data_IF_207788166594
#
_entry.id   IF_207788166594
#
_cell.length_a   1.000
_cell.length_b   1.000
_cell.length_c   1.000
_cell.angle_alpha   90.00
_cell.angle_beta   90.00
_cell.angle_gamma   90.00
#
_symmetry.space_group_name_H-M   'P 1'
#
loop_
_entity.id
_entity.type
_entity.pdbx_description
1 polymer ?
#
# COMPACT_ATOMS: atom_id res chain seq x y z
N UNK A 1 -8.64 6.45 6.37
CA UNK A 1 -7.67 4.91 6.56
C UNK A 1 -6.54 6.43 7.75
N UNK A 2 -6.04 5.90 8.83
CA UNK A 2 -4.87 6.29 10.10
C UNK A 2 -3.94 5.53 9.18
N UNK A 3 -3.03 6.90 8.72
CA UNK A 3 -2.04 6.75 8.77
C UNK A 3 -0.57 6.83 9.90
N UNK A 4 0.28 5.93 10.03
CA UNK A 4 1.65 6.31 11.26
C UNK A 4 3.01 6.23 10.18
N UNK A 5 4.04 7.43 10.65
CA UNK A 5 4.68 8.01 9.59
C UNK A 5 5.81 7.80 10.55
N UNK A 6 7.20 6.72 9.97
CA UNK A 6 7.77 6.54 10.83
C UNK A 6 8.90 6.57 10.34
N UNK A 7 9.76 8.05 10.44
CA UNK A 7 11.49 8.34 9.64
C UNK A 7 10.45 9.28 8.79
N UNK A 8 10.38 9.44 7.63
CA UNK A 8 9.43 10.46 6.67
C UNK A 8 8.91 11.31 7.27
N UNK A 9 8.70 12.57 6.00
CA UNK A 9 8.43 13.62 6.07
C UNK A 9 6.31 13.38 6.45
N UNK A 10 5.97 14.16 6.79
CA UNK A 10 4.52 14.72 6.45
C UNK A 10 3.62 14.39 5.41
N UNK A 11 4.88 15.85 4.87
CA UNK A 11 4.21 16.20 3.52
C UNK A 11 4.98 15.13 2.45
N UNK A 12 5.59 14.07 2.47
CA UNK A 12 6.05 13.15 1.55
C UNK A 12 5.02 12.06 1.78
N UNK A 13 4.72 11.89 3.21
CA UNK A 13 3.00 10.59 3.35
C UNK A 13 2.17 11.17 2.57
N UNK A 14 1.82 12.53 2.46
CA UNK A 14 0.57 13.05 1.85
C UNK A 14 0.99 12.91 0.24
N UNK A 15 1.95 13.41 -0.08
CA UNK A 15 2.46 13.40 -1.45
C UNK A 15 2.26 11.73 -2.25
N UNK A 16 2.65 10.90 -1.52
CA UNK A 16 2.38 9.29 -1.44
C UNK A 16 0.89 9.07 -1.61
N UNK A 17 0.50 9.20 -0.44
CA UNK A 17 -1.24 8.73 -0.75
C UNK A 17 -1.90 9.87 -1.62
N UNK A 18 -1.85 10.59 -2.04
CA UNK A 18 -2.63 11.54 -3.54
C UNK A 18 -2.10 10.75 -4.45
N UNK A 19 -1.00 10.06 -4.79
CA UNK A 19 -0.53 9.36 -5.60
C UNK A 19 -1.25 7.91 -5.78
N UNK A 20 -1.36 7.43 -4.48
CA UNK A 20 -1.51 5.98 -4.25
C UNK A 20 -3.05 6.40 -4.82
N UNK A 21 -3.97 7.21 -4.01
CA UNK A 21 -5.42 7.41 -4.58
C UNK A 21 -5.45 7.08 -6.31
N UNK A 22 -5.11 7.39 -6.81
CA UNK A 22 -4.97 7.16 -8.43
C UNK A 22 -5.24 5.93 -9.00
N UNK A 23 -4.44 5.33 -7.88
CA UNK A 23 -4.92 3.62 -8.28
C UNK A 23 -6.15 2.98 -7.95
N UNK A 24 -6.58 3.60 -7.05
CA UNK A 24 -8.40 3.19 -6.71
C UNK A 24 -9.41 4.09 -7.54
N UNK A 25 -9.17 5.26 -7.76
CA UNK A 25 -10.13 6.02 -8.47
C UNK A 25 -10.83 5.32 -9.61
N UNK A 26 -10.27 4.82 -10.07
CA UNK A 26 -11.07 3.84 -11.52
C UNK A 26 -12.04 3.12 -11.10
N UNK A 27 -11.69 2.59 -10.13
CA UNK A 27 -12.50 1.38 -9.23
C UNK A 27 -13.66 1.76 -8.49
N UNK A 28 -14.15 3.53 -8.42
CA UNK A 28 -14.94 4.56 -7.54
C UNK A 28 -14.81 4.21 -6.05
N UNK A 29 -13.18 4.01 -5.89
CA UNK A 29 -13.16 3.91 -4.19
C UNK A 29 -12.65 5.11 -3.96
N UNK A 30 -12.69 5.54 -2.73
CA UNK A 30 -11.99 7.23 -2.11
C UNK A 30 -11.22 6.47 -0.99
N UNK A 31 -9.87 6.39 -1.07
CA UNK A 31 -8.52 6.05 -1.00
C UNK A 31 -8.44 7.55 0.07
N UNK A 32 -8.26 7.71 0.90
CA UNK A 32 -7.96 9.14 1.78
C UNK A 32 -7.29 8.41 3.12
N UNK A 33 -6.82 9.43 4.10
CA UNK A 33 -6.45 9.55 5.02
C UNK A 33 -6.89 9.81 5.83
N UNK A 34 -7.80 9.68 7.33
CA UNK A 34 -8.17 10.50 8.20
C UNK A 34 -7.41 11.56 8.91
N UNK A 35 -6.18 11.03 9.27
CA UNK A 35 -4.87 11.75 9.66
C UNK A 35 -3.76 11.15 9.58
N UNK A 36 -2.66 12.36 9.85
CA UNK A 36 -0.86 11.61 9.93
C UNK A 36 -1.12 11.59 11.32
N UNK A 37 -0.12 10.64 11.60
CA UNK A 37 0.27 11.03 12.97
C UNK A 37 2.15 10.45 13.20
N UNK A 38 2.87 11.27 13.49
CA UNK A 38 4.23 10.79 13.66
C UNK A 38 4.60 9.34 15.09
N UNK A 39 5.35 8.83 14.67
CA UNK A 39 5.96 7.81 15.28
C UNK A 39 7.73 7.47 15.10
N UNK A 40 7.34 6.67 16.18
CA UNK A 40 8.76 6.16 16.27
C UNK A 40 8.90 4.92 16.23
N UNK A 41 9.15 4.00 15.71
CA UNK A 41 8.71 2.60 16.00
C UNK A 41 10.55 1.91 15.81
N UNK A 42 10.68 0.54 16.41
CA UNK A 42 11.72 -0.18 16.62
C UNK A 42 12.00 -0.98 15.80
N UNK A 43 13.47 -1.36 15.29
CA UNK A 43 13.49 -2.55 14.60
C UNK A 43 13.10 -2.28 12.92
N UNK A 44 13.52 -3.30 11.90
CA UNK A 44 13.06 -3.51 10.80
C UNK A 44 12.25 -4.55 10.45
N UNK A 45 11.97 -5.47 11.16
CA UNK A 45 11.07 -6.18 10.70
C UNK A 45 9.42 -6.13 10.98
N UNK A 46 9.24 -6.40 9.39
CA UNK A 46 7.72 -5.75 8.58
C UNK A 46 6.65 -6.24 9.66
N UNK A 47 6.36 -7.04 10.28
CA UNK A 47 5.83 -7.74 10.91
C UNK A 47 5.52 -6.85 12.51
N UNK A 48 6.66 -7.09 12.84
CA UNK A 48 6.74 -6.27 14.12
C UNK A 48 6.34 -4.78 14.06
N UNK A 49 6.50 -3.73 12.51
CA UNK A 49 6.07 -2.92 12.94
C UNK A 49 4.51 -2.48 12.64
N UNK A 50 4.09 -3.70 12.15
CA UNK A 50 2.45 -3.66 12.32
C UNK A 50 2.24 -4.18 13.47
N UNK A 51 2.87 -4.95 14.55
CA UNK A 51 2.80 -5.02 15.95
C UNK A 51 2.74 -3.93 16.65
N UNK A 52 3.57 -3.15 16.52
CA UNK A 52 4.11 -1.68 17.47
C UNK A 52 2.76 -0.79 16.94
N UNK A 53 2.11 -0.96 16.19
CA UNK A 53 1.23 0.12 15.04
C UNK A 53 -0.14 -0.53 16.24
N UNK A 54 -0.30 -2.15 16.19
CA UNK A 54 -1.51 -2.63 16.38
C UNK A 54 -1.35 -2.41 18.45
N UNK A 55 -0.18 -2.56 18.69
CA UNK A 55 -0.06 -2.04 20.31
C UNK A 55 -0.09 -0.41 20.69
N UNK A 56 -0.21 0.62 19.60
CA UNK A 56 -0.76 1.90 19.76
C UNK A 56 -2.26 2.14 19.69
N UNK A 57 -3.08 1.13 19.08
CA UNK A 57 -4.33 1.30 19.41
C UNK A 57 -5.35 0.07 19.76
N UNK A 58 -4.55 -0.76 20.72
CA UNK A 58 -4.74 -1.92 21.74
C UNK A 58 -5.36 -3.07 20.83
N UNK A 59 -4.70 -2.92 19.84
CA UNK A 59 -4.91 -4.40 19.07
C UNK A 59 -5.67 -4.73 17.63
N UNK A 60 -6.45 -3.70 17.57
CA UNK A 60 -7.00 -3.27 16.70
C UNK A 60 -7.41 -1.89 16.12
N UNK A 61 -7.76 -1.82 14.40
CA UNK A 61 -8.24 -0.84 14.09
C UNK A 61 -8.24 0.74 15.03
N UNK A 62 -8.06 1.75 14.98
CA UNK A 62 -8.97 3.05 15.68
C UNK A 62 -10.34 3.08 15.33
N UNK A 63 -11.74 3.32 15.99
CA UNK A 63 -12.98 3.85 15.16
C UNK A 63 -12.73 4.97 14.45
N UNK A 64 -13.42 4.30 13.19
CA UNK A 64 -13.70 5.55 11.94
C UNK A 64 -12.50 5.28 11.21
N UNK A 65 -11.88 4.64 11.38
CA UNK A 65 -10.66 4.31 10.28
C UNK A 65 -10.71 3.23 9.73
N UNK A 66 -10.91 2.78 8.19
CA UNK A 66 -11.09 1.22 7.87
C UNK A 66 -10.02 0.94 7.76
N UNK A 67 -8.77 1.34 7.86
CA UNK A 67 -6.92 0.33 7.71
C UNK A 67 -6.36 1.58 8.62
N UNK A 68 -5.28 0.99 8.85
CA UNK A 68 -3.86 1.49 9.59
C UNK A 68 -2.79 1.62 8.65
N UNK A 69 -2.35 2.44 8.58
CA UNK A 69 -0.84 2.00 7.51
C UNK A 69 0.42 2.78 8.32
N UNK A 70 1.31 2.16 8.03
CA UNK A 70 2.38 2.28 8.59
C UNK A 70 3.71 2.60 7.48
N UNK A 71 4.00 3.98 7.59
CA UNK A 71 4.47 4.42 6.13
C UNK A 71 6.22 5.09 6.51
N UNK A 72 7.47 4.09 6.01
CA UNK A 72 8.90 4.12 6.81
C UNK A 72 9.80 4.41 5.73
N UNK A 73 10.87 4.84 6.53
CA UNK A 73 11.69 5.47 5.80
C UNK A 73 13.21 4.13 5.97
N UNK A 74 12.64 2.82 6.40
CA UNK A 74 13.45 1.73 6.96
C UNK A 74 13.91 0.88 5.82
N UNK A 75 14.34 0.51 5.55
CA UNK A 75 14.34 -1.09 4.97
C UNK A 75 13.99 -2.48 5.84
N UNK A 76 13.28 -2.36 5.69
CA UNK A 76 12.16 -3.71 6.22
C UNK A 76 12.13 -5.00 5.82
N UNK A 77 12.54 -5.83 6.95
CA UNK A 77 12.57 -7.36 6.51
C UNK A 77 11.47 -8.37 6.70
N UNK A 78 11.00 -9.66 6.30
CA UNK A 78 10.38 -10.45 6.30
C UNK A 78 11.25 -11.87 6.64
N UNK A 79 11.03 -12.41 7.71
CA UNK A 79 12.09 -13.52 8.00
C UNK A 79 13.29 -13.15 7.19
N UNK A 80 14.44 -12.72 7.76
CA UNK A 80 15.26 -12.17 7.38
C UNK A 80 15.64 -11.81 6.22
N UNK A 81 14.90 -11.17 4.94
CA UNK A 81 14.20 -11.01 3.96
C UNK A 81 14.12 -9.78 3.54
N UNK A 82 15.53 -9.08 2.86
CA UNK A 82 15.02 -7.27 2.66
C UNK A 82 14.93 -6.96 1.35
N UNK A 83 14.33 -7.97 0.70
CA UNK A 83 14.18 -7.65 -0.80
C UNK A 83 12.33 -7.10 -0.75
N UNK A 84 11.86 -7.22 0.70
CA UNK A 84 10.38 -6.74 0.95
C UNK A 84 10.17 -5.29 0.76
N UNK A 85 9.41 -4.62 0.05
CA UNK A 85 8.92 -3.38 -0.08
C UNK A 85 7.79 -3.48 0.77
N UNK A 86 6.66 -3.98 1.11
CA UNK A 86 5.86 -3.73 2.07
C UNK A 86 4.81 -5.43 2.86
N UNK A 87 4.44 -5.19 3.68
CA UNK A 87 3.75 -6.45 3.82
C UNK A 87 2.46 -6.14 4.45
N UNK A 88 0.79 -6.70 4.39
CA UNK A 88 -0.46 -6.38 4.91
C UNK A 88 -0.16 -7.53 5.79
N UNK A 89 -0.76 -7.04 7.34
CA UNK A 89 -0.95 -8.44 8.36
C UNK A 89 -2.03 -9.64 7.77
N UNK A 90 -2.68 -9.18 6.39
CA UNK A 90 -3.94 -10.53 6.23
C UNK A 90 -4.32 -9.78 5.08
N UNK A 91 -4.48 -10.47 3.96
CA UNK A 91 -5.29 -10.50 2.91
C UNK A 91 -6.81 -10.68 3.03
N UNK A 92 -7.15 -9.22 2.50
CA UNK A 92 -8.63 -9.20 2.96
C UNK A 92 -9.07 -8.81 4.62
N UNK A 93 -7.78 -8.26 5.22
CA UNK A 93 -7.75 -7.70 6.85
C UNK A 93 -9.03 -6.63 7.16
N UNK A 94 -9.47 -5.80 5.62
CA UNK A 94 -9.98 -4.64 6.17
C UNK A 94 -11.63 -5.36 7.04
N UNK A 95 -11.99 -6.42 6.48
CA UNK A 95 -13.19 -7.28 7.34
C UNK A 95 -12.65 -7.09 8.77
N UNK A 96 -11.69 -7.23 9.23
CA UNK A 96 -11.00 -7.96 10.75
C UNK A 96 -10.52 -6.67 11.42
N UNK A 97 -10.69 -6.38 12.14
CA UNK A 97 -10.23 -4.99 13.11
C UNK A 97 -9.01 -5.71 13.38
N UNK A 98 -8.62 -6.60 13.93
CA UNK A 98 -7.11 -6.63 14.51
C UNK A 98 -6.11 -7.54 13.37
N UNK A 99 -6.78 -7.31 11.89
CA UNK A 99 -5.21 -7.43 10.49
C UNK A 99 -5.87 -6.40 9.46
N UNK A 100 -6.58 -5.04 9.98
CA UNK A 100 -6.80 -4.25 8.99
C UNK A 100 -5.63 -3.06 9.24
N UNK A 101 -4.29 -3.90 8.77
CA UNK A 101 -3.21 -3.50 9.19
C UNK A 101 -2.09 -3.26 8.32
N UNK A 102 -1.02 -2.32 7.46
CA UNK A 102 0.06 -3.11 6.83
C UNK A 102 1.21 -1.91 7.04
N UNK A 103 2.09 -2.32 6.33
CA UNK A 103 3.55 -1.50 6.20
C UNK A 103 3.79 -1.98 5.04
N UNK A 104 4.83 -0.23 4.94
CA UNK A 104 5.50 -0.13 3.49
C UNK A 104 6.58 1.10 3.33
N UNK A 105 7.59 0.73 2.87
CA UNK A 105 9.11 1.72 2.70
C UNK A 105 8.54 2.31 1.79
N UNK A 106 9.08 3.82 2.05
CA UNK A 106 9.24 5.32 1.24
C UNK A 106 10.87 4.90 0.73
N UNK A 107 10.48 4.52 -0.66
CA UNK A 107 12.33 4.29 -1.57
C UNK A 107 12.30 6.21 -1.62
N UNK A 108 13.42 6.39 -1.24
CA UNK A 108 13.89 8.16 -1.39
C UNK A 108 13.63 8.91 -2.74
N UNK A 109 14.37 9.99 -2.80
CA UNK A 109 14.07 10.53 -4.35
C UNK A 109 15.26 9.95 -4.94
N UNK A 110 16.17 9.49 -4.51
CA UNK A 110 17.11 8.87 -5.57
C UNK A 110 16.50 8.17 -6.16
N UNK A 111 15.65 6.70 -5.85
CA UNK A 111 15.35 5.60 -6.18
C UNK A 111 14.71 6.03 -7.32
N UNK A 112 13.24 6.82 -7.32
CA UNK A 112 12.10 7.10 -8.49
C UNK A 112 12.87 7.87 -9.29
N UNK A 113 13.50 8.29 -9.66
CA UNK A 113 14.45 8.89 -10.68
C UNK A 113 15.05 7.66 -11.71
N UNK A 114 14.43 6.79 -11.40
CA UNK A 114 14.85 5.66 -12.29
C UNK A 114 12.55 5.63 -13.15
N UNK A 115 12.93 5.46 -14.07
CA UNK A 115 11.77 5.04 -14.81
C UNK A 115 10.97 4.02 -14.43
N UNK A 116 11.43 2.73 -14.58
CA UNK A 116 11.12 1.44 -13.30
C UNK A 116 10.23 1.85 -12.23
N UNK A 117 11.06 2.78 -11.35
CA UNK A 117 10.84 2.91 -9.96
C UNK A 117 10.22 4.14 -9.57
N UNK A 118 9.44 5.12 -10.79
CA UNK A 118 8.29 6.32 -10.58
C UNK A 118 7.44 5.24 -10.05
N UNK A 119 6.82 6.90 -8.90
CA UNK A 119 6.24 5.83 -7.88
C UNK A 119 5.86 5.02 -7.08
N UNK A 120 7.14 4.67 -6.88
CA UNK A 120 7.25 2.95 -6.32
C UNK A 120 6.74 3.27 -5.01
N UNK A 121 7.07 4.13 -3.92
CA UNK A 121 6.54 4.02 -2.63
C UNK A 121 5.00 4.11 -2.63
N UNK A 122 4.21 5.07 -3.73
CA UNK A 122 3.11 5.15 -4.04
C UNK A 122 1.78 3.81 -4.48
N UNK A 123 3.13 3.02 -5.17
CA UNK A 123 2.30 1.72 -5.92
C UNK A 123 2.40 0.61 -4.11
N UNK A 124 3.98 0.60 -3.62
CA UNK A 124 3.84 -0.46 -2.28
C UNK A 124 2.51 0.16 -1.33
N UNK A 125 2.28 1.06 -1.28
CA UNK A 125 1.51 1.64 -0.47
C UNK A 125 -0.42 0.80 -0.93
N UNK A 126 -0.57 1.36 -2.80
CA UNK A 126 -1.57 0.94 -3.01
C UNK A 126 -1.57 -0.65 -3.34
N UNK A 127 -0.58 -1.20 -3.14
CA UNK A 127 -0.69 -3.00 -3.36
C UNK A 127 -0.63 -3.77 -2.45
N UNK A 128 -0.19 -3.22 -0.93
CA UNK A 128 -0.54 -3.42 0.51
C UNK A 128 -1.96 -3.32 0.91
N UNK A 129 -2.41 -1.68 0.70
CA UNK A 129 -4.30 -1.73 0.65
C UNK A 129 -4.76 -2.68 0.48
N UNK A 130 -4.34 -3.03 -1.12
CA UNK A 130 -5.07 -3.59 -2.56
C UNK A 130 -4.83 -5.07 -1.62
N UNK A 131 -3.90 -5.76 -0.82
CA UNK A 131 -3.92 -7.01 -0.12
C UNK A 131 -5.27 -7.30 1.11
N UNK A 132 -4.70 -5.92 2.27
CA UNK A 132 -6.07 -5.49 2.75
C UNK A 132 -7.12 -5.65 2.16
N UNK A 133 -8.12 -4.98 1.22
CA UNK A 133 -8.99 -5.35 0.64
C UNK A 133 -8.88 -6.50 -0.80
N UNK A 134 -8.34 -7.70 -0.05
CA UNK A 134 -8.67 -9.19 -0.57
C UNK A 134 -8.05 -9.98 -1.66
N UNK A 135 -7.34 -8.63 -2.61
CA UNK A 135 -6.19 -8.97 -4.07
C UNK A 135 -5.29 -9.73 -3.10
N UNK A 136 -5.21 -10.84 -4.61
CA UNK A 136 -3.13 -11.61 -4.21
C UNK A 136 -3.17 -10.75 -5.52
N UNK A 137 -2.10 -11.73 -5.09
CA UNK A 137 -0.51 -11.57 -6.32
C UNK A 137 -1.62 -12.13 -7.09
N UNK A 138 -1.29 -11.48 -8.70
CA UNK A 138 -1.89 -12.65 -9.72
C UNK A 138 -0.64 -12.48 -10.72
N UNK A 139 -0.76 -13.76 -11.19
CA UNK A 139 0.34 -13.46 -12.19
C UNK A 139 0.75 -12.30 -13.52
N UNK A 140 1.84 -12.44 -13.64
CA UNK A 140 2.19 -10.75 -13.84
C UNK A 140 1.52 -10.26 -14.98
N UNK A 141 0.44 -9.59 -15.12
CA UNK A 141 -0.71 -9.40 -16.33
C UNK A 141 -0.23 -8.22 -16.68
N UNK A 142 0.75 -8.53 -17.49
CA UNK A 142 1.53 -7.72 -18.02
C UNK A 142 1.10 -6.83 -19.72
N UNK A 143 -0.55 -7.93 -19.93
CA UNK A 143 -1.13 -6.77 -21.08
C UNK A 143 -2.77 -5.93 -20.81
N UNK A 144 -2.74 -5.88 -19.29
CA UNK A 144 -3.92 -4.85 -18.88
C UNK A 144 -3.12 -3.68 -18.21
N UNK A 145 -1.54 -4.27 -17.92
CA UNK A 145 -0.75 -3.08 -17.49
C UNK A 145 0.03 -2.17 -18.58
N UNK A 146 0.13 -2.56 -19.78
CA UNK A 146 1.08 -1.98 -20.52
C UNK A 146 -0.76 -0.97 -21.40
N UNK A 147 -1.55 -1.80 -21.43
CA UNK A 147 -2.55 -0.74 -21.93
C UNK A 147 -3.12 0.11 -20.82
N UNK A 148 -3.00 0.33 -19.37
CA UNK A 148 -3.26 1.03 -18.87
C UNK A 148 -2.15 2.32 -18.57
N UNK A 149 -0.79 2.15 -19.16
CA UNK A 149 0.20 3.05 -18.98
C UNK A 149 0.11 3.57 -20.86
N UNK A 150 -0.44 3.45 -21.11
CA UNK A 150 -0.87 4.31 -22.86
C UNK A 150 -0.92 6.22 -22.64
N UNK A 151 0.34 6.53 -23.17
CA UNK A 151 0.73 8.02 -22.61
C UNK A 151 1.16 8.58 -21.12
N UNK A 152 1.07 7.73 -20.08
CA UNK A 152 2.02 8.33 -19.22
C UNK A 152 3.21 7.76 -19.39
N UNK A 153 4.05 8.48 -18.29
CA UNK A 153 5.87 8.85 -18.61
C UNK A 153 6.53 7.25 -17.95
N UNK A 154 5.66 6.84 -17.01
CA UNK A 154 6.38 5.71 -16.39
C UNK A 154 5.54 4.08 -17.16
N UNK A 155 7.15 3.63 -17.42
CA UNK A 155 6.74 2.13 -18.39
C UNK A 155 6.95 1.08 -17.45
N UNK A 156 5.67 0.72 -16.68
CA UNK A 156 5.56 -0.35 -16.28
C UNK A 156 4.64 -1.60 -16.59
N UNK A 157 5.14 -2.70 -17.05
CA UNK A 157 4.46 -3.68 -17.99
C UNK A 157 3.52 -3.82 -17.38
N UNK A 158 3.63 -4.74 -15.80
CA UNK A 158 2.53 -5.29 -15.22
C UNK A 158 1.72 -4.54 -14.35
N UNK A 159 0.19 -4.98 -14.23
CA UNK A 159 -0.85 -4.60 -12.89
C UNK A 159 -0.29 -4.48 -12.13
N UNK A 160 -0.75 -3.58 -10.82
CA UNK A 160 -0.59 -3.28 -9.75
C UNK A 160 -0.47 -4.66 -8.52
N UNK A 161 -0.74 -5.74 -8.49
CA UNK A 161 -1.07 -6.56 -7.62
C UNK A 161 0.30 -7.50 -8.23
N UNK A 162 1.58 -7.09 -9.05
CA UNK A 162 2.48 -7.79 -9.45
C UNK A 162 3.85 -7.85 -8.15
N UNK A 163 3.89 -9.02 -8.18
CA UNK A 163 5.55 -8.79 -6.84
C UNK A 163 6.62 -8.25 -6.60
N UNK A 164 6.73 -7.28 -7.54
CA UNK A 164 7.74 -6.74 -8.27
C UNK A 164 7.71 -5.52 -8.34
N UNK A 165 7.89 -4.81 -7.57
CA UNK A 165 7.54 -2.93 -7.37
C UNK A 165 7.87 -2.31 -8.86
N UNK A 166 9.12 -2.34 -9.48
CA UNK A 166 9.78 -1.84 -10.55
C UNK A 166 9.23 -2.78 -11.84
N UNK A 167 8.24 -3.10 -11.90
CA UNK A 167 7.21 -3.91 -12.76
C UNK A 167 5.79 -3.47 -12.54
N UNK A 168 5.39 -3.01 -11.63
CA UNK A 168 4.02 -2.73 -10.92
C UNK A 168 3.20 -1.23 -11.81
N UNK A 169 2.19 -1.35 -12.14
CA UNK A 169 2.43 -0.20 -12.74
C UNK A 169 0.88 0.46 -11.93
N UNK A 170 0.24 1.67 -11.93
CA UNK A 170 -0.27 2.00 -10.28
C UNK A 170 -1.87 1.29 -10.32
N UNK A 171 -2.42 0.58 -11.50
CA UNK A 171 -3.18 0.07 -12.15
C UNK A 171 -3.65 -1.19 -11.50
N UNK A 172 -4.71 -1.53 -11.05
CA UNK A 172 -4.87 -2.87 -10.74
C UNK A 172 -5.69 -3.37 -11.73
N UNK A 173 -5.66 -4.94 -12.14
CA UNK A 173 -5.90 -5.63 -13.06
C UNK A 173 -7.35 -5.68 -12.90
N UNK A 174 -8.14 -6.40 -13.83
CA UNK A 174 -9.59 -6.66 -13.78
C UNK A 174 -10.25 -7.45 -12.78
N UNK A 175 -9.36 -8.46 -12.36
CA UNK A 175 -9.60 -9.34 -11.30
C UNK A 175 -9.36 -8.65 -9.96
N UNK A 176 -8.28 -8.17 -9.84
CA UNK A 176 -7.70 -7.83 -8.32
C UNK A 176 -9.03 -6.39 -8.24
N UNK A 177 -9.17 -5.47 -9.45
CA UNK A 177 -9.59 -4.43 -9.01
C UNK A 177 -11.28 -4.71 -8.51
N UNK A 178 -11.70 -5.76 -9.57
CA UNK A 178 -13.18 -6.25 -8.46
C UNK A 178 -13.07 -6.61 -7.47
N UNK A 179 -12.21 -7.30 -6.78
CA UNK A 179 -11.93 -7.73 -5.95
C UNK A 179 -11.89 -7.00 -4.26
N UNK A 180 -10.59 -5.70 -4.38
CA UNK A 180 -10.55 -4.41 -4.09
C UNK A 180 -12.10 -3.52 -3.91
N UNK A 181 -12.86 -3.35 -5.15
CA UNK A 181 -13.86 -2.83 -5.21
C UNK A 181 -15.01 -3.56 -4.10
N UNK A 182 -15.11 -4.76 -4.68
CA UNK A 182 -16.18 -5.73 -3.72
C UNK A 182 -15.94 -5.36 -2.15
N UNK A 183 -14.58 -5.33 -1.82
CA UNK A 183 -14.44 -5.01 -0.77
C UNK A 183 -14.57 -4.02 0.53
N UNK A 184 -13.82 -2.78 -0.13
CA UNK A 184 -14.34 -1.63 0.19
C UNK A 184 -15.64 -1.16 0.44
N UNK A 185 -16.83 -1.72 -0.92
CA UNK A 185 -17.85 -1.87 -0.56
C UNK A 185 -18.35 -2.47 0.77
N UNK A 186 -18.11 -3.58 0.67
CA UNK A 186 -18.75 -4.73 1.56
C UNK A 186 -17.81 -4.16 3.48
N UNK A 187 -17.01 -3.68 3.39
CA UNK A 187 -16.05 -3.35 4.89
C UNK A 187 -15.59 -2.49 4.57
N UNK A 188 -15.49 -1.08 4.47
CA UNK A 188 -14.97 0.08 4.24
C UNK A 188 -15.32 1.14 3.58
N UNK A 189 -17.04 0.77 3.20
CA UNK A 189 -18.08 2.19 3.17
C UNK A 189 -18.61 3.09 4.49
N UNK A 190 -18.37 4.03 4.10
CA UNK A 190 -18.68 5.24 5.44
C UNK A 190 -20.01 5.13 5.97
#
# INVERSE_FOLDING_TARGET
>A
MRVLVDGPSLARAQEVMATAARSYAPLNVDLSADSYETVNFSGNDAQGLIDQAKARFGGTRPTGSDLVYVFTDKDIQAGGNTAVAGLADCIGGVRFDHHAFAVGEDFGPGEQSDPLQRNGTAKVLSHELGHLMGAHHHYANCVEGNLSEVGEPEVSPCTLMFNAVNLASLNFATLSGAVVRGHANEFAAP
#
